data_IF_518798631078
#
_entry.id   IF_518798631078
#
_cell.length_a   1.000
_cell.length_b   1.000
_cell.length_c   1.000
_cell.angle_alpha   90.00
_cell.angle_beta   90.00
_cell.angle_gamma   90.00
#
_symmetry.space_group_name_H-M   'P 1'
#
loop_
_entity.id
_entity.type
_entity.pdbx_description
1 polymer ?
#
# COMPACT_ATOMS: atom_id res chain seq x y z
N UNK A 1 -9.92 0.81 14.32
CA UNK A 1 -11.22 -0.07 13.16
C UNK A 1 -11.73 1.44 12.25
N UNK A 2 -11.10 2.59 12.09
CA UNK A 2 -12.09 3.65 11.90
C UNK A 2 -11.64 3.49 9.83
N UNK A 3 -10.36 3.51 9.64
CA UNK A 3 -10.15 3.44 8.49
C UNK A 3 -11.04 2.43 7.36
N UNK A 4 -10.62 1.13 8.62
CA UNK A 4 -11.49 -0.12 7.18
C UNK A 4 -12.95 0.08 7.27
N UNK A 5 -13.89 0.67 8.25
CA UNK A 5 -14.86 0.97 7.87
C UNK A 5 -15.05 1.73 6.84
N UNK A 6 -14.36 3.56 6.34
CA UNK A 6 -14.01 3.89 5.75
C UNK A 6 -13.66 3.77 4.30
N UNK A 7 -12.79 2.20 4.53
CA UNK A 7 -12.72 1.88 3.02
C UNK A 7 -13.79 0.83 2.86
N UNK A 8 -14.29 0.30 3.41
CA UNK A 8 -15.41 -0.75 2.97
C UNK A 8 -16.09 -0.14 2.30
N UNK A 9 -16.93 1.26 3.03
CA UNK A 9 -18.32 2.01 2.56
C UNK A 9 -18.06 2.59 1.44
N UNK A 10 -16.33 2.78 0.74
CA UNK A 10 -16.13 3.26 -0.51
C UNK A 10 -16.06 2.39 -1.68
N UNK A 11 -15.68 0.66 -1.03
CA UNK A 11 -15.33 -0.54 -1.96
C UNK A 11 -17.11 -0.32 -2.18
N UNK A 12 -18.04 -0.01 -2.12
CA UNK A 12 -19.44 -1.09 -2.00
C UNK A 12 -19.72 -2.58 -2.05
N UNK A 13 -18.60 -3.04 -1.38
CA UNK A 13 -18.82 -4.33 -0.97
C UNK A 13 -19.87 -4.77 0.02
N UNK A 14 -20.57 -5.62 -0.36
CA UNK A 14 -21.24 -5.76 0.60
C UNK A 14 -21.07 -6.87 1.79
N UNK A 15 -21.76 -6.50 3.40
CA UNK A 15 -21.06 -7.06 4.29
C UNK A 15 -22.05 -8.57 4.97
N UNK A 16 -21.50 -9.09 5.90
CA UNK A 16 -22.59 -9.65 6.15
C UNK A 16 -22.98 -9.16 7.62
N UNK A 17 -23.54 -9.95 8.60
CA UNK A 17 -24.49 -10.08 9.31
C UNK A 17 -22.86 -9.27 10.65
N UNK A 18 -21.65 -9.85 10.65
CA UNK A 18 -20.82 -9.60 11.31
C UNK A 18 -20.31 -7.73 10.74
N UNK A 19 -20.92 -7.26 9.85
CA UNK A 19 -19.54 -6.14 9.49
C UNK A 19 -18.12 -6.76 8.75
N UNK A 20 -18.10 -7.87 7.67
CA UNK A 20 -17.38 -8.48 7.49
C UNK A 20 -17.44 -8.17 5.71
N UNK A 21 -16.85 -7.96 4.77
CA UNK A 21 -17.35 -7.87 3.56
C UNK A 21 -17.62 -9.79 3.21
N UNK A 22 -18.61 -10.16 2.46
CA UNK A 22 -19.31 -11.43 2.10
C UNK A 22 -18.31 -11.77 0.69
N UNK A 23 -18.18 -13.03 0.83
CA UNK A 23 -17.30 -13.46 -0.12
C UNK A 23 -15.34 -13.32 0.62
N UNK A 24 -15.51 -12.93 2.05
CA UNK A 24 -14.00 -13.05 2.52
C UNK A 24 -13.45 -14.33 2.66
N UNK A 25 -12.82 -14.88 1.92
CA UNK A 25 -11.68 -15.99 2.29
C UNK A 25 -10.57 -15.34 2.72
N UNK A 26 -9.46 -16.34 3.07
CA UNK A 26 -7.97 -16.12 3.27
C UNK A 26 -6.83 -15.63 2.22
N UNK A 27 -7.13 -15.97 0.92
CA UNK A 27 -6.68 -16.31 -0.10
C UNK A 27 -6.57 -14.55 -0.59
N UNK A 28 -6.97 -13.29 0.03
CA UNK A 28 -6.39 -12.20 -0.45
C UNK A 28 -5.12 -11.48 0.50
N UNK A 29 -5.60 -12.65 1.73
CA UNK A 29 -4.50 -12.02 2.69
C UNK A 29 -3.23 -12.34 2.52
N UNK A 30 -3.49 -13.76 1.84
CA UNK A 30 -2.25 -14.81 1.24
C UNK A 30 -1.32 -13.77 0.36
N UNK A 31 -2.38 -13.58 -0.89
CA UNK A 31 -1.73 -12.86 -1.79
C UNK A 31 -1.47 -11.53 -1.65
N UNK A 32 -1.76 -10.96 -0.75
CA UNK A 32 -0.97 -9.89 -0.04
C UNK A 32 0.24 -9.20 0.58
N UNK A 33 -0.01 -10.30 1.36
CA UNK A 33 1.70 -10.75 2.03
C UNK A 33 2.64 -11.35 1.06
N UNK A 34 2.51 -12.11 0.02
CA UNK A 34 3.33 -12.49 -1.01
C UNK A 34 3.60 -10.84 -1.63
N UNK A 35 2.61 -10.26 -2.13
CA UNK A 35 2.61 -8.92 -3.25
C UNK A 35 3.76 -8.05 -2.27
N UNK A 36 3.86 -7.99 -0.64
CA UNK A 36 4.12 -6.91 -0.19
C UNK A 36 5.94 -7.03 -0.48
N UNK A 37 6.00 -8.64 0.38
CA UNK A 37 7.47 -9.47 -0.04
C UNK A 37 7.66 -9.10 -1.13
N UNK A 38 7.14 -9.03 -2.53
CA UNK A 38 7.91 -8.54 -3.59
C UNK A 38 8.28 -7.55 -3.78
N UNK A 39 7.30 -6.97 -3.56
CA UNK A 39 7.66 -5.29 -3.37
C UNK A 39 8.78 -4.39 -2.77
N UNK A 40 8.87 -5.08 -1.28
CA UNK A 40 9.97 -5.40 -0.40
C UNK A 40 11.29 -5.34 -0.95
N UNK A 41 11.52 -6.55 -1.47
CA UNK A 41 12.37 -6.94 -2.43
C UNK A 41 12.96 -6.54 -3.22
N UNK A 42 12.20 -5.82 -4.37
CA UNK A 42 12.30 -5.06 -5.23
C UNK A 42 12.76 -3.62 -4.66
N UNK A 43 12.19 -3.10 -3.79
CA UNK A 43 12.46 -1.43 -3.36
C UNK A 43 13.78 -1.97 -2.61
N UNK A 44 14.19 -2.73 -1.77
CA UNK A 44 15.70 -2.81 -1.50
C UNK A 44 16.86 -3.05 -2.51
N UNK A 45 16.20 -4.07 -3.96
CA UNK A 45 17.29 -4.05 -4.50
C UNK A 45 17.51 -2.21 -5.51
N UNK A 46 16.61 -1.61 -5.70
CA UNK A 46 16.65 -0.04 -6.21
C UNK A 46 17.20 0.88 -4.92
N UNK A 47 16.86 0.51 -3.88
CA UNK A 47 17.73 1.43 -2.81
C UNK A 47 19.11 1.12 -2.47
N UNK A 48 19.69 -0.09 -3.55
CA UNK A 48 20.88 -0.61 -3.32
C UNK A 48 21.71 -0.15 -4.29
N UNK A 49 21.06 0.03 -5.59
CA UNK A 49 21.49 0.24 -6.75
C UNK A 49 21.51 1.91 -6.63
N UNK A 50 20.72 2.80 -6.51
CA UNK A 50 20.47 4.24 -6.00
C UNK A 50 21.32 4.26 -4.49
N UNK A 51 21.99 4.16 -3.90
CA UNK A 51 22.98 4.47 -2.86
C UNK A 51 22.12 4.43 -1.75
N UNK A 52 21.31 4.59 -1.66
CA UNK A 52 19.98 4.70 -0.09
C UNK A 52 20.16 3.34 1.02
N UNK A 53 21.62 4.00 1.94
CA UNK A 53 22.13 3.43 3.29
C UNK A 53 21.09 3.45 4.03
N UNK A 54 20.26 5.03 4.20
CA UNK A 54 20.24 5.72 5.55
C UNK A 54 18.86 5.30 5.91
N UNK A 55 18.15 5.07 7.02
CA UNK A 55 16.95 4.97 7.24
C UNK A 55 16.22 6.52 6.88
N UNK A 56 16.87 7.41 7.27
CA UNK A 56 16.06 8.70 6.83
C UNK A 56 16.22 8.87 5.56
N UNK A 57 16.76 8.64 4.63
CA UNK A 57 16.90 8.40 3.01
C UNK A 57 16.08 7.66 2.25
N UNK A 58 15.59 6.45 2.92
CA UNK A 58 14.97 5.10 2.82
C UNK A 58 13.57 5.46 2.96
N UNK A 59 13.31 6.19 4.02
CA UNK A 59 11.79 6.29 4.31
C UNK A 59 11.45 7.80 3.42
N UNK A 60 12.17 9.03 2.90
CA UNK A 60 11.80 9.43 2.08
C UNK A 60 11.43 8.92 0.63
N UNK A 61 12.40 8.18 0.53
CA UNK A 61 12.20 7.53 -0.81
C UNK A 61 10.73 6.41 -0.96
N UNK A 62 11.04 5.62 0.18
CA UNK A 62 9.84 4.96 0.33
C UNK A 62 8.30 6.07 0.10
N UNK A 63 8.28 7.36 0.89
CA UNK A 63 7.54 8.26 0.55
C UNK A 63 7.11 8.60 -0.51
N UNK A 64 7.97 8.97 -1.53
CA UNK A 64 8.03 9.03 -2.41
C UNK A 64 7.39 8.14 -3.61
N UNK A 65 7.82 7.06 -3.15
CA UNK A 65 7.13 6.00 -4.30
C UNK A 65 5.89 5.81 -3.78
N UNK A 66 5.49 5.90 -2.93
CA UNK A 66 3.91 5.35 -2.59
C UNK A 66 3.15 6.65 -2.70
N UNK A 67 3.60 7.96 -2.62
CA UNK A 67 3.08 9.26 -3.08
C UNK A 67 2.99 9.46 -4.70
N UNK A 68 4.01 9.21 -5.33
CA UNK A 68 4.09 9.86 -6.94
C UNK A 68 4.50 8.42 -7.65
N UNK A 69 4.14 7.29 -7.31
CA UNK A 69 4.30 6.65 -7.92
C UNK A 69 3.21 5.78 -8.22
N UNK A 70 3.07 5.21 -7.03
CA UNK A 70 1.94 4.28 -6.78
C UNK A 70 0.49 4.75 -6.54
N UNK A 71 0.43 6.35 -5.77
CA UNK A 71 -0.83 7.13 -5.43
C UNK A 71 -1.47 7.20 -7.18
N UNK A 72 -0.56 8.07 -7.73
CA UNK A 72 -1.35 8.12 -9.34
C UNK A 72 -1.54 7.28 -9.95
N UNK A 73 -1.15 5.75 -9.71
CA UNK A 73 -1.12 4.66 -10.71
C UNK A 73 -2.66 3.78 -9.95
N UNK A 74 -2.47 3.77 -8.89
CA UNK A 74 -4.16 4.18 -8.44
C UNK A 74 -5.36 5.08 -8.82
N UNK A 75 -4.90 6.23 -8.58
CA UNK A 75 -5.66 7.20 -9.29
C UNK A 75 -6.12 7.18 -11.17
N UNK A 76 -5.33 6.60 -11.93
CA UNK A 76 -5.71 6.01 -12.94
C UNK A 76 -6.68 4.93 -13.03
N UNK A 77 -6.49 3.90 -12.57
CA UNK A 77 -6.98 2.79 -12.16
C UNK A 77 -8.48 2.98 -11.25
N UNK A 78 -8.76 3.30 -10.53
CA UNK A 78 -9.64 4.12 -9.66
C UNK A 78 -10.84 5.16 -11.19
N UNK A 79 -9.87 5.24 -11.35
CA UNK A 79 -11.03 6.81 -12.64
C UNK A 79 -11.39 6.13 -13.71
N UNK A 80 -10.78 4.86 -14.36
CA UNK A 80 -10.89 4.23 -15.29
C UNK A 80 -11.94 3.15 -15.07
N UNK A 81 -11.88 2.53 -13.83
CA UNK A 81 -13.47 2.02 -13.03
C UNK A 81 -14.33 2.55 -12.54
N UNK A 82 -14.07 3.92 -12.89
CA UNK A 82 -15.55 4.80 -12.69
C UNK A 82 -15.47 4.39 -10.76
N UNK A 83 -14.48 4.33 -9.71
CA UNK A 83 -14.53 4.30 -8.65
C UNK A 83 -14.78 5.61 -7.98
N UNK A 84 -15.09 5.60 -7.05
CA UNK A 84 -15.05 7.10 -6.26
C UNK A 84 -14.04 7.14 -5.86
N UNK A 85 -13.55 8.63 -5.78
CA UNK A 85 -12.53 9.12 -5.43
C UNK A 85 -11.81 8.86 -3.80
N UNK A 86 -12.91 8.93 -3.06
CA UNK A 86 -12.55 8.26 -1.39
C UNK A 86 -11.58 7.19 -1.46
N UNK A 87 -12.20 5.97 -2.31
CA UNK A 87 -11.14 5.05 -2.22
C UNK A 87 -10.05 4.94 -2.82
N UNK A 88 -9.94 6.13 -3.85
CA UNK A 88 -8.17 6.57 -4.25
C UNK A 88 -7.61 6.92 -2.65
N UNK A 89 -8.08 8.22 -2.07
CA UNK A 89 -7.64 8.78 -0.87
C UNK A 89 -6.86 7.85 0.08
N UNK A 90 -8.02 6.54 0.48
CA UNK A 90 -7.74 5.43 0.88
C UNK A 90 -6.32 4.80 0.84
N UNK A 91 -6.60 4.09 -0.91
CA UNK A 91 -5.54 2.93 -0.86
C UNK A 91 -4.47 4.00 -1.22
N UNK A 92 -4.43 5.37 -1.74
CA UNK A 92 -3.29 5.85 -1.75
C UNK A 92 -2.44 6.55 -0.81
N UNK A 93 -3.10 6.97 0.24
CA UNK A 93 -2.79 6.74 1.74
C UNK A 93 -2.14 5.50 2.03
N UNK A 94 -2.65 4.59 2.01
CA UNK A 94 -2.20 3.12 2.84
C UNK A 94 -1.09 2.67 1.73
N UNK A 95 -0.80 3.11 0.68
CA UNK A 95 0.52 2.85 -0.23
C UNK A 95 1.41 3.82 0.21
N UNK A 96 1.16 5.25 0.25
CA UNK A 96 2.14 6.36 0.57
C UNK A 96 2.72 5.35 2.07
N UNK A 97 1.78 5.91 3.11
CA UNK A 97 2.25 5.23 4.14
C UNK A 97 3.06 3.99 4.19
N UNK A 98 2.53 2.91 3.60
CA UNK A 98 3.00 1.53 3.43
C UNK A 98 4.55 1.06 3.33
N UNK A 99 5.00 2.18 2.14
CA UNK A 99 5.87 2.30 1.44
C UNK A 99 7.18 3.00 2.14
N UNK A 100 6.87 4.46 2.80
CA UNK A 100 7.35 4.84 4.27
C UNK A 100 7.78 3.93 4.88
N UNK A 101 6.71 3.13 5.62
CA UNK A 101 7.72 2.33 6.86
C UNK A 101 8.36 1.12 6.00
N UNK A 102 7.91 0.65 4.75
CA UNK A 102 9.01 -0.70 4.35
C UNK A 102 10.18 0.04 3.72
N UNK A 103 10.64 0.94 3.24
CA UNK A 103 11.77 1.51 2.77
C UNK A 103 12.39 2.13 4.31
N UNK A 104 11.65 2.95 5.18
CA UNK A 104 12.43 2.73 6.46
C UNK A 104 13.10 0.97 7.21
N UNK A 105 12.21 0.43 7.26
CA UNK A 105 12.56 -0.83 7.92
C UNK A 105 13.40 -1.64 7.27
N UNK A 106 13.40 -1.43 5.93
CA UNK A 106 14.66 -2.61 5.12
C UNK A 106 16.03 -1.66 5.38
N UNK A 107 16.12 -0.76 5.58
CA UNK A 107 17.40 0.12 6.20
C UNK A 107 17.87 0.16 7.95
N UNK A 108 16.76 -0.68 8.20
CA UNK A 108 17.41 -0.52 9.97
C UNK A 108 18.02 -1.71 10.77
N UNK A 109 18.22 -2.68 9.69
CA UNK A 109 18.87 -3.73 9.88
C UNK A 109 20.23 -3.84 9.32
N UNK A 110 20.76 -3.05 8.01
CA UNK A 110 21.67 -3.04 7.34
C UNK A 110 23.25 -2.77 7.84
N UNK A 111 23.65 -3.19 9.05
CA UNK A 111 24.28 -2.93 9.85
C UNK A 111 25.58 -4.40 9.17
#
# INVERSE_FOLDING_TARGET
MTLSKAWLAATGIECDETGKPKGGGPLPFALSAEAVLLVAGMMRHIFGMAGIASPGAALVAGLGSGLFFISPWIIINNACEMRPFRLTLNNGGYATFGCALMGLVLTLFQG
#
